data_IF_865720222100
#
_entry.id   IF_865720222100
#
_cell.length_a   1.000
_cell.length_b   1.000
_cell.length_c   1.000
_cell.angle_alpha   90.00
_cell.angle_beta   90.00
_cell.angle_gamma   90.00
#
_symmetry.space_group_name_H-M   'P 1'
#
loop_
_entity.id
_entity.type
_entity.pdbx_description
1 polymer ?
#
# COMPACT_ATOMS: atom_id res chain seq x y z
N UNK A 1 -53.29 3.73 6.94
CA UNK A 1 -52.54 3.29 5.42
C UNK A 1 -51.40 3.14 5.52
N UNK A 2 -50.42 2.28 6.06
CA UNK A 2 -48.56 2.65 6.04
C UNK A 2 -48.04 2.89 4.69
N UNK A 3 -47.31 3.88 4.31
CA UNK A 3 -46.84 4.20 3.25
C UNK A 3 -45.56 4.35 3.44
N UNK A 4 -44.84 3.15 3.68
CA UNK A 4 -43.24 2.90 3.61
C UNK A 4 -42.59 3.47 2.14
N UNK A 5 -42.30 4.92 1.59
CA UNK A 5 -41.61 5.13 0.83
C UNK A 5 -40.17 4.46 0.93
N UNK A 6 -40.11 3.08 0.34
CA UNK A 6 -38.60 2.31 -0.04
C UNK A 6 -38.37 3.90 -0.49
N UNK A 7 -37.17 4.45 0.56
CA UNK A 7 -35.62 5.10 -0.12
C UNK A 7 -35.08 4.00 -1.09
N UNK A 8 -34.73 4.36 -2.22
CA UNK A 8 -34.35 3.81 -3.39
C UNK A 8 -32.76 4.49 -3.08
N UNK A 9 -31.78 3.66 -2.83
CA UNK A 9 -30.32 3.96 -2.32
C UNK A 9 -30.08 4.20 -3.86
N UNK A 10 -29.27 5.36 -3.92
CA UNK A 10 -29.00 5.55 -5.27
C UNK A 10 -27.64 4.60 -5.21
N UNK A 11 -27.59 3.94 -5.82
CA UNK A 11 -26.50 3.07 -6.24
C UNK A 11 -25.00 3.58 -6.26
N UNK A 12 -23.85 3.74 -5.32
CA UNK A 12 -23.08 4.01 -5.20
C UNK A 12 -22.41 3.70 -6.48
N UNK A 13 -21.95 5.27 -7.10
CA UNK A 13 -20.81 5.10 -8.37
C UNK A 13 -19.59 4.82 -8.02
N UNK A 14 -18.98 4.81 -6.81
CA UNK A 14 -17.70 5.07 -6.68
C UNK A 14 -17.64 3.59 -5.86
N UNK A 15 -16.58 2.75 -5.55
CA UNK A 15 -15.76 1.60 -4.86
C UNK A 15 -15.61 0.99 -5.63
N UNK A 16 -15.77 -0.36 -5.17
CA UNK A 16 -15.26 -1.94 -5.92
C UNK A 16 -16.61 -2.42 -5.81
N UNK A 17 -16.64 -3.07 -6.91
CA UNK A 17 -17.37 -3.94 -7.54
C UNK A 17 -17.54 -4.99 -8.75
N UNK A 18 -18.42 -5.68 -8.77
CA UNK A 18 -18.28 -7.30 -9.37
C UNK A 18 -17.60 -8.45 -8.76
N UNK A 19 -17.42 -9.44 -8.99
CA UNK A 19 -16.56 -10.55 -9.02
C UNK A 19 -15.91 -10.91 -10.56
N UNK A 20 -14.99 -10.71 -11.05
CA UNK A 20 -14.24 -11.45 -12.14
C UNK A 20 -13.36 -12.14 -12.47
N UNK A 21 -13.39 -12.95 -13.38
CA UNK A 21 -12.82 -14.26 -13.56
C UNK A 21 -11.68 -14.40 -13.56
N UNK A 22 -11.20 -12.92 -14.49
CA UNK A 22 -9.66 -12.76 -15.06
C UNK A 22 -9.57 -10.94 -14.84
N UNK A 23 -7.89 -10.69 -14.47
CA UNK A 23 -7.35 -9.55 -14.62
C UNK A 23 -7.54 -8.80 -16.01
N UNK A 24 -7.70 -9.40 -17.32
CA UNK A 24 -7.68 -9.03 -18.32
C UNK A 24 -9.50 -8.72 -18.88
N UNK A 25 -10.11 -9.54 -18.21
CA UNK A 25 -11.60 -9.03 -17.92
C UNK A 25 -11.88 -7.67 -17.38
N UNK A 26 -11.36 -7.20 -16.35
CA UNK A 26 -11.28 -5.85 -16.11
C UNK A 26 -10.49 -4.78 -16.33
N UNK A 27 -9.11 -5.12 -16.99
CA UNK A 27 -8.88 -3.97 -17.34
C UNK A 27 -9.34 -3.67 -18.87
N UNK A 28 -10.41 -4.96 -19.99
CA UNK A 28 -11.04 -4.46 -20.48
C UNK A 28 -12.22 -3.07 -20.42
N UNK A 29 -12.31 -3.18 -19.30
CA UNK A 29 -13.76 -2.41 -19.25
C UNK A 29 -13.18 -0.97 -17.76
N UNK A 30 -11.50 -1.35 -17.79
CA UNK A 30 -11.16 -0.16 -17.04
C UNK A 30 -9.65 -0.28 -17.05
N UNK A 31 -9.62 0.90 -18.24
CA UNK A 31 -7.95 0.72 -18.89
C UNK A 31 -6.84 1.28 -18.23
N UNK A 32 -6.87 1.06 -17.12
CA UNK A 32 -5.88 1.34 -15.77
C UNK A 32 -6.00 2.79 -15.23
N UNK A 33 -4.46 2.90 -14.82
CA UNK A 33 -4.10 4.18 -14.52
C UNK A 33 -4.00 5.07 -15.90
N UNK A 34 -5.04 6.57 -15.74
CA UNK A 34 -3.88 7.05 -16.79
C UNK A 34 -2.84 7.94 -15.66
N UNK A 35 -1.50 7.17 -15.86
CA UNK A 35 -0.40 6.90 -15.04
C UNK A 35 0.09 8.07 -15.08
N UNK A 36 0.12 8.97 -16.25
CA UNK A 36 0.71 10.83 -16.38
C UNK A 36 0.26 11.21 -15.69
N UNK A 37 -1.13 11.46 -15.28
CA UNK A 37 -2.40 11.96 -14.87
C UNK A 37 -2.08 11.98 -13.23
N UNK A 38 -1.72 10.86 -13.06
CA UNK A 38 -1.94 10.50 -11.36
C UNK A 38 -0.57 10.79 -11.03
N UNK A 39 0.82 10.56 -11.80
CA UNK A 39 1.88 10.68 -11.24
C UNK A 39 1.92 12.44 -11.00
N UNK A 40 1.80 13.17 -12.04
CA UNK A 40 1.49 14.36 -12.14
C UNK A 40 1.17 15.06 -10.82
N UNK A 41 -0.22 14.75 -10.78
CA UNK A 41 -0.77 14.88 -9.31
C UNK A 41 -0.15 14.61 -7.85
N UNK A 42 0.48 13.45 -8.02
CA UNK A 42 1.02 12.59 -6.84
C UNK A 42 2.52 14.01 -6.84
N UNK A 43 3.24 13.91 -7.76
CA UNK A 43 4.44 14.75 -7.56
C UNK A 43 3.73 16.14 -7.14
N UNK A 44 3.11 16.68 -7.67
CA UNK A 44 2.80 18.22 -7.39
C UNK A 44 2.33 18.02 -5.83
N UNK A 45 1.44 17.29 -5.47
CA UNK A 45 0.93 17.32 -3.49
C UNK A 45 2.09 16.65 -2.92
N UNK A 46 3.43 15.89 -3.33
CA UNK A 46 4.04 15.36 -2.51
C UNK A 46 5.62 16.95 -2.25
N UNK A 47 6.03 17.62 -3.33
CA UNK A 47 6.50 18.39 -3.19
C UNK A 47 6.20 19.43 -2.22
N UNK A 48 4.77 19.74 -2.51
CA UNK A 48 4.71 21.10 -1.10
C UNK A 48 4.84 19.99 0.10
N UNK A 49 4.27 18.52 0.27
CA UNK A 49 5.01 18.24 1.61
C UNK A 49 6.13 17.83 2.07
N UNK A 50 7.33 17.48 0.97
CA UNK A 50 8.44 17.56 0.78
C UNK A 50 9.14 19.13 1.26
N UNK A 51 8.83 20.06 0.55
CA UNK A 51 8.53 21.63 0.87
C UNK A 51 8.06 22.47 2.48
N UNK A 52 7.33 21.74 2.90
CA UNK A 52 6.86 21.90 4.16
C UNK A 52 5.67 23.26 3.77
N UNK A 53 5.03 23.28 2.39
CA UNK A 53 3.48 24.06 1.84
C UNK A 53 2.50 23.43 2.56
N UNK A 54 2.75 21.50 2.08
CA UNK A 54 1.52 21.30 3.22
C UNK A 54 2.10 20.45 3.79
N UNK A 55 1.02 19.48 5.21
CA UNK A 55 1.70 18.79 6.57
C UNK A 55 1.10 17.25 6.02
N UNK A 56 0.41 16.86 5.26
CA UNK A 56 0.57 15.45 4.80
C UNK A 56 -0.40 15.53 3.23
N UNK A 57 0.06 14.37 2.67
CA UNK A 57 -0.72 13.85 1.53
C UNK A 57 -0.95 11.98 1.73
N UNK A 58 -2.28 11.70 0.82
CA UNK A 58 -2.60 10.36 0.39
C UNK A 58 -3.21 10.46 -0.84
N UNK A 59 -2.98 9.07 -1.52
CA UNK A 59 -3.52 8.97 -2.80
C UNK A 59 -3.54 10.84 -3.66
N UNK A 60 -2.57 11.24 -3.49
CA UNK A 60 -2.31 12.93 -4.53
C UNK A 60 -2.95 13.74 -3.74
N UNK A 61 -3.82 13.45 -2.35
CA UNK A 61 -4.83 14.72 -1.91
C UNK A 61 -4.02 15.24 -0.77
N UNK A 62 -3.89 16.45 -0.43
CA UNK A 62 -3.57 17.15 0.31
C UNK A 62 -4.33 16.65 1.65
N UNK A 63 -4.02 17.08 2.78
CA UNK A 63 -4.91 16.86 4.30
C UNK A 63 -4.26 17.96 4.90
N UNK A 64 -5.11 18.58 5.36
CA UNK A 64 -5.01 19.70 6.74
C UNK A 64 -4.46 19.13 8.11
N UNK A 65 -4.80 18.06 8.52
CA UNK A 65 -4.11 16.97 9.30
C UNK A 65 -3.18 15.76 8.90
N UNK A 66 -2.11 15.49 9.23
CA UNK A 66 -1.42 14.08 9.36
C UNK A 66 -2.02 13.24 10.13
N UNK A 67 -1.94 12.26 9.23
CA UNK A 67 -2.57 10.96 9.66
C UNK A 67 -1.75 9.89 9.73
N UNK A 68 -1.24 9.12 11.20
CA UNK A 68 0.17 8.65 11.05
C UNK A 68 -0.47 7.13 11.28
N UNK A 69 0.48 6.27 10.69
CA UNK A 69 0.19 4.76 10.52
C UNK A 69 0.96 4.39 11.70
N UNK A 70 0.55 4.44 13.22
CA UNK A 70 1.13 4.02 14.59
C UNK A 70 1.77 2.61 14.60
N UNK A 71 0.90 1.61 13.76
CA UNK A 71 1.54 0.42 13.74
C UNK A 71 2.35 0.13 12.77
N UNK A 72 2.78 1.12 11.85
CA UNK A 72 4.10 0.89 10.75
C UNK A 72 4.84 1.54 11.73
N UNK A 73 4.95 3.00 12.19
CA UNK A 73 5.79 3.31 12.80
C UNK A 73 6.32 2.78 14.05
N UNK A 74 5.56 2.17 14.41
CA UNK A 74 6.09 1.04 16.24
C UNK A 74 6.93 0.82 15.50
N UNK A 75 6.26 -0.98 13.93
CA UNK A 75 6.93 -1.48 13.43
C UNK A 75 8.81 -1.18 13.12
N UNK A 76 8.69 -0.08 12.67
CA UNK A 76 9.51 0.30 11.49
C UNK A 76 10.70 0.84 12.91
N UNK A 77 10.22 1.56 14.19
CA UNK A 77 11.25 1.31 15.41
C UNK A 77 12.13 0.56 16.27
N UNK A 78 10.74 -0.52 16.12
CA UNK A 78 10.75 -1.68 16.79
C UNK A 78 12.37 -2.19 15.96
N UNK A 79 12.29 -2.69 14.87
CA UNK A 79 12.68 -3.43 14.18
C UNK A 79 14.39 -2.21 13.75
N UNK A 80 14.13 -1.29 13.98
CA UNK A 80 15.72 -0.24 14.29
C UNK A 80 16.21 -0.70 15.49
N UNK A 81 15.60 -0.73 16.62
CA UNK A 81 16.02 -0.49 17.85
C UNK A 81 17.00 -2.27 17.54
N UNK A 82 16.32 -3.50 17.29
CA UNK A 82 17.10 -4.64 17.53
C UNK A 82 17.70 -4.96 16.02
N UNK A 83 18.46 -3.66 15.41
CA UNK A 83 19.39 -3.64 14.38
C UNK A 83 20.51 -2.90 14.55
N UNK A 84 20.40 -2.59 15.48
CA UNK A 84 21.62 -1.38 15.99
C UNK A 84 21.55 0.08 15.71
N UNK A 85 20.33 0.55 15.86
CA UNK A 85 19.31 2.13 15.21
C UNK A 85 20.03 1.71 13.82
N UNK A 86 19.71 0.61 12.75
CA UNK A 86 19.88 0.75 11.52
C UNK A 86 18.41 0.43 10.65
N UNK A 87 17.72 0.84 10.02
CA UNK A 87 16.61 1.04 9.52
C UNK A 87 16.30 1.12 8.02
N UNK A 88 16.65 0.00 7.24
CA UNK A 88 17.08 -0.04 5.33
C UNK A 88 15.67 -0.86 5.06
N UNK A 89 15.13 0.10 4.48
CA UNK A 89 13.91 -0.13 3.93
C UNK A 89 13.75 -0.18 2.53
N UNK A 90 13.08 -1.34 2.01
CA UNK A 90 12.47 -1.33 0.60
C UNK A 90 10.83 -1.40 0.72
N UNK A 91 10.81 -0.02 0.51
CA UNK A 91 9.09 0.10 -0.04
C UNK A 91 8.59 -0.23 -1.08
N UNK A 92 7.61 -1.12 -1.33
CA UNK A 92 7.70 -1.58 -2.95
C UNK A 92 6.03 -0.91 -2.71
N UNK A 93 6.28 -0.12 -3.95
CA UNK A 93 4.70 0.20 -4.38
C UNK A 93 5.14 2.07 -3.85
N UNK A 94 5.62 2.25 -3.20
CA UNK A 94 6.61 3.81 -2.52
C UNK A 94 5.77 4.76 -2.97
N UNK A 95 5.01 5.22 -4.58
CA UNK A 95 5.58 6.40 -5.01
C UNK A 95 6.32 6.98 -5.37
N UNK A 96 6.53 8.72 -4.88
CA UNK A 96 7.32 9.08 -4.51
C UNK A 96 7.90 9.53 -3.06
N UNK A 97 7.74 8.27 -2.47
CA UNK A 97 7.89 8.50 -1.01
C UNK A 97 6.71 9.08 0.13
N UNK A 98 5.62 8.60 -0.13
CA UNK A 98 4.30 9.34 0.86
C UNK A 98 4.53 8.43 2.12
N UNK A 99 5.18 6.98 2.24
CA UNK A 99 5.10 6.76 3.34
C UNK A 99 6.30 7.47 4.41
N UNK A 100 7.66 7.67 3.69
CA UNK A 100 8.67 8.41 4.21
C UNK A 100 8.21 9.58 4.93
N UNK A 101 7.46 10.07 3.99
CA UNK A 101 6.84 11.99 4.25
C UNK A 101 6.17 11.63 4.75
N UNK A 102 5.40 10.68 5.57
CA UNK A 102 3.93 10.21 6.43
C UNK A 102 5.00 10.20 7.97
N UNK A 103 6.11 8.78 7.75
CA UNK A 103 6.10 8.28 8.99
C UNK A 103 7.61 9.30 9.70
N UNK A 104 8.47 10.00 8.77
CA UNK A 104 9.87 10.65 9.70
C UNK A 104 9.74 11.20 10.64
N UNK A 105 8.90 11.97 10.96
CA UNK A 105 8.32 12.60 12.20
C UNK A 105 9.26 11.89 13.20
N UNK A 106 8.82 11.03 13.35
CA UNK A 106 8.72 9.63 14.63
C UNK A 106 10.16 8.90 14.54
N UNK A 107 10.90 9.33 13.50
CA UNK A 107 12.19 8.69 13.14
C UNK A 107 13.51 9.44 14.32
N UNK A 108 13.72 9.01 14.99
CA UNK A 108 15.01 9.46 15.91
C UNK A 108 16.27 9.69 15.03
N UNK A 109 16.82 10.78 15.32
CA UNK A 109 18.46 11.40 14.39
C UNK A 109 19.32 10.09 14.48
N UNK A 110 19.06 9.36 15.82
CA UNK A 110 20.18 8.10 15.96
C UNK A 110 20.03 7.09 15.46
N UNK A 111 18.65 6.71 14.51
CA UNK A 111 18.72 5.91 13.49
C UNK A 111 19.33 6.33 12.38
N UNK A 112 20.32 5.55 11.94
CA UNK A 112 20.55 5.62 10.29
C UNK A 112 19.23 4.85 9.51
N UNK A 113 18.88 5.49 8.92
CA UNK A 113 17.98 5.21 7.41
C UNK A 113 18.34 5.28 6.16
N UNK A 114 17.80 4.10 5.99
CA UNK A 114 18.02 4.02 4.02
C UNK A 114 16.55 3.90 3.82
N UNK A 115 15.92 4.90 2.85
CA UNK A 115 14.52 4.16 2.28
C UNK A 115 14.69 4.27 0.65
N UNK A 116 14.47 2.96 -0.16
CA UNK A 116 14.30 2.37 -0.88
C UNK A 116 12.90 2.17 -1.94
N UNK A 117 13.04 2.92 -2.31
CA UNK A 117 11.65 2.68 -3.11
C UNK A 117 11.81 2.25 -4.11
N UNK A 118 10.87 1.30 -4.61
CA UNK A 118 10.48 0.31 -5.79
C UNK A 118 9.12 0.90 -6.54
N UNK A 119 9.16 0.93 -7.94
CA UNK A 119 8.27 1.38 -8.69
C UNK A 119 8.43 1.17 -10.06
N UNK A 120 7.94 1.67 -10.45
CA UNK A 120 7.42 1.56 -12.31
C UNK A 120 8.52 2.51 -12.94
N UNK A 121 9.12 2.78 -13.98
CA UNK A 121 9.96 3.61 -14.54
C UNK A 121 9.63 4.76 -14.86
N UNK A 122 8.55 5.70 -14.97
CA UNK A 122 7.99 6.49 -14.88
C UNK A 122 8.60 7.53 -12.97
N UNK A 123 7.52 6.70 -12.61
CA UNK A 123 7.74 7.25 -10.74
C UNK A 123 9.28 7.14 -10.53
N UNK A 124 10.39 6.06 -10.98
CA UNK A 124 11.66 6.24 -10.46
C UNK A 124 12.40 7.84 -11.35
N UNK A 125 12.04 7.95 -12.67
CA UNK A 125 12.69 9.33 -13.40
C UNK A 125 12.27 10.37 -12.42
N UNK A 126 10.92 10.54 -12.01
CA UNK A 126 10.37 11.96 -11.58
C UNK A 126 11.63 11.81 -9.64
N UNK A 127 11.44 10.64 -8.85
CA UNK A 127 11.76 10.40 -7.89
C UNK A 127 13.30 11.05 -7.75
N UNK A 128 13.65 10.03 -8.86
CA UNK A 128 15.47 10.45 -8.74
C UNK A 128 15.39 12.07 -8.96
N UNK A 129 15.09 12.58 -9.78
CA UNK A 129 15.27 13.84 -10.28
C UNK A 129 14.61 14.81 -9.07
N UNK A 130 13.41 14.94 -8.20
CA UNK A 130 13.11 15.94 -7.63
C UNK A 130 13.21 15.33 -5.75
N UNK A 131 12.87 13.82 -5.61
CA UNK A 131 12.74 13.33 -4.50
C UNK A 131 14.08 12.78 -3.68
N UNK A 132 14.85 11.86 -4.20
CA UNK A 132 16.18 11.55 -4.01
C UNK A 132 17.25 12.24 -3.49
N UNK A 133 17.83 11.79 -2.29
CA UNK A 133 18.56 12.65 -1.49
C UNK A 133 19.42 11.20 -0.22
N UNK A 134 20.20 11.93 0.88
CA UNK A 134 20.96 10.95 1.20
C UNK A 134 20.27 9.79 1.79
N UNK A 135 19.11 9.78 1.99
CA UNK A 135 17.86 9.11 3.10
C UNK A 135 16.95 8.11 2.14
N UNK A 136 16.51 9.12 0.97
CA UNK A 136 15.63 8.42 -0.45
C UNK A 136 16.30 8.20 -1.40
N UNK A 137 15.77 7.17 -1.96
CA UNK A 137 16.47 6.42 -3.11
C UNK A 137 15.48 5.45 -4.00
N UNK A 138 15.63 5.41 -5.67
CA UNK A 138 14.28 4.52 -6.26
C UNK A 138 15.04 3.66 -7.24
N UNK A 139 14.31 2.51 -7.50
CA UNK A 139 15.00 0.98 -8.20
C UNK A 139 14.08 0.51 -8.76
N UNK A 140 14.38 0.00 -9.97
CA UNK A 140 13.67 -0.60 -10.34
C UNK A 140 12.93 -2.26 -10.18
N UNK A 141 13.48 -2.71 -9.31
CA UNK A 141 12.85 -4.27 -8.91
C UNK A 141 13.81 -4.12 -7.28
N UNK A 142 13.08 -5.05 -6.27
CA UNK A 142 13.64 -5.53 -5.40
C UNK A 142 15.09 -5.82 -5.50
N UNK A 143 14.68 -6.97 -6.35
CA UNK A 143 16.69 -7.50 -6.72
C UNK A 143 17.49 -6.17 -7.21
N UNK A 144 17.06 -5.19 -7.34
CA UNK A 144 18.46 -4.05 -7.70
C UNK A 144 18.47 -3.82 -6.78
N UNK A 145 18.20 -3.10 -5.66
CA UNK A 145 18.19 -3.01 -4.78
C UNK A 145 19.16 -3.77 -3.40
N UNK A 146 18.65 -5.08 -3.60
CA UNK A 146 19.28 -5.85 -2.75
C UNK A 146 20.68 -6.38 -3.29
N UNK A 147 21.08 -6.04 -4.46
CA UNK A 147 22.14 -6.15 -5.36
C UNK A 147 23.23 -5.15 -4.92
N UNK A 148 22.25 -3.58 -4.34
CA UNK A 148 23.20 -2.31 -4.11
C UNK A 148 23.45 -1.87 -3.02
N UNK A 149 22.47 -2.71 -2.00
CA UNK A 149 22.47 -2.44 -0.32
C UNK A 149 22.95 -3.33 0.18
N UNK A 150 23.74 -2.87 1.25
CA UNK A 150 24.44 -4.07 2.28
C UNK A 150 23.66 -5.24 2.72
N UNK A 151 22.65 -4.44 3.31
CA UNK A 151 22.12 -5.00 4.18
C UNK A 151 20.32 -4.06 4.17
N UNK A 152 19.36 -4.63 4.38
CA UNK A 152 17.75 -4.62 4.33
C UNK A 152 17.60 -5.35 5.69
N UNK A 153 16.53 -4.54 6.05
CA UNK A 153 15.43 -5.16 7.41
C UNK A 153 14.49 -5.86 7.23
N UNK A 154 13.64 -4.60 6.04
CA UNK A 154 11.93 -4.84 6.53
C UNK A 154 11.61 -4.83 4.44
N UNK A 155 10.69 -5.20 4.42
CA UNK A 155 10.15 -5.21 3.18
C UNK A 155 9.25 -4.13 3.71
N UNK A 156 8.09 -3.28 3.05
CA UNK A 156 7.08 -2.50 3.18
C UNK A 156 6.46 -2.86 2.11
N UNK A 157 4.83 -3.17 2.19
CA UNK A 157 3.93 -3.78 1.10
C UNK A 157 2.52 -2.66 2.31
N UNK A 158 2.71 -1.43 1.04
CA UNK A 158 1.87 0.08 1.70
C UNK A 158 0.51 -0.53 0.62
N UNK A 159 -0.82 -0.78 0.91
CA UNK A 159 -1.83 -0.73 -0.18
C UNK A 159 -1.12 -1.50 -1.32
N UNK A 160 -0.23 -2.06 -1.73
CA UNK A 160 0.05 -2.35 -3.33
C UNK A 160 -0.06 -3.80 -3.68
N UNK A 161 -0.08 -4.97 -2.87
CA UNK A 161 -0.27 -6.12 -3.36
C UNK A 161 -1.61 -6.95 -4.17
N UNK A 162 -2.96 -6.25 -3.54
CA UNK A 162 -3.93 -6.28 -4.12
C UNK A 162 -4.38 -5.88 -5.89
N UNK A 163 -3.30 -4.55 -6.10
CA UNK A 163 -3.07 -4.38 -7.06
C UNK A 163 -2.16 -4.77 -8.30
N UNK A 164 -2.00 -6.04 -8.37
CA UNK A 164 -0.79 -6.93 -8.73
C UNK A 164 -1.82 -8.03 -9.50
N UNK A 165 -1.45 -8.03 -10.71
CA UNK A 165 -2.23 -9.03 -11.97
C UNK A 165 -2.14 -10.36 -11.35
N UNK A 166 -0.99 -10.98 -10.75
CA UNK A 166 -0.27 -12.14 -9.98
C UNK A 166 0.15 -11.94 -8.90
N UNK A 167 -0.86 -11.53 -7.56
CA UNK A 167 -0.58 -11.47 -6.62
C UNK A 167 -0.03 -12.62 -6.07
N UNK A 168 -0.23 -13.79 -6.24
CA UNK A 168 -0.13 -14.80 -5.43
C UNK A 168 1.41 -15.25 -5.52
N UNK A 169 1.36 -14.95 -7.17
CA UNK A 169 3.10 -15.55 -7.51
C UNK A 169 4.39 -14.36 -7.01
N UNK A 170 3.53 -13.38 -6.80
CA UNK A 170 4.29 -12.24 -6.15
C UNK A 170 4.51 -12.17 -4.26
N UNK A 171 3.70 -12.73 -3.73
CA UNK A 171 3.47 -13.17 -2.26
C UNK A 171 4.25 -14.50 -1.92
N UNK A 172 4.73 -15.28 -3.23
CA UNK A 172 5.73 -16.13 -3.05
C UNK A 172 7.10 -16.14 -3.66
N UNK A 173 7.01 -14.93 -4.52
CA UNK A 173 8.42 -14.38 -4.55
C UNK A 173 8.97 -13.49 -3.67
N UNK A 174 8.04 -13.22 -2.68
CA UNK A 174 8.75 -12.17 -1.94
C UNK A 174 9.38 -13.21 -0.57
N UNK A 175 9.12 -14.62 -0.34
CA UNK A 175 9.27 -15.33 0.67
C UNK A 175 10.34 -16.05 0.17
N UNK A 176 10.89 -15.86 -1.18
CA UNK A 176 12.23 -16.03 -1.97
C UNK A 176 13.28 -15.13 -1.15
N UNK A 177 12.89 -13.71 -0.75
CA UNK A 177 14.17 -12.55 -0.77
C UNK A 177 14.59 -13.17 0.80
N UNK A 178 13.76 -14.11 1.65
CA UNK A 178 14.48 -13.93 2.75
C UNK A 178 14.45 -13.21 3.42
N UNK A 179 14.27 -12.28 4.21
CA UNK A 179 13.96 -10.97 4.30
C UNK A 179 13.74 -10.78 5.90
N UNK A 180 14.11 -10.20 6.65
CA UNK A 180 14.13 -10.75 8.26
C UNK A 180 12.88 -10.29 8.61
N UNK A 181 12.21 -9.14 8.10
CA UNK A 181 10.62 -8.61 8.34
C UNK A 181 10.03 -8.23 7.27
N UNK A 182 8.98 -8.56 6.59
CA UNK A 182 7.45 -8.46 5.66
C UNK A 182 6.78 -7.30 6.35
N UNK A 183 6.18 -6.26 6.21
CA UNK A 183 4.97 -5.46 6.67
C UNK A 183 4.20 -5.18 5.63
N UNK A 184 3.12 -5.63 6.00
CA UNK A 184 1.73 -5.37 5.28
C UNK A 184 0.99 -4.44 5.74
N UNK A 185 0.46 -3.01 4.86
CA UNK A 185 -0.19 -2.36 5.63
C UNK A 185 -1.44 -1.77 4.45
N UNK A 186 -2.59 -1.60 4.78
CA UNK A 186 -3.85 -1.75 4.30
C UNK A 186 -3.96 -3.33 2.99
N UNK A 187 -4.20 -3.80 3.22
CA UNK A 187 -3.94 -4.77 2.45
C UNK A 187 -5.46 -5.38 2.61
N UNK A 188 -6.03 -5.59 1.40
CA UNK A 188 -7.46 -5.43 1.47
C UNK A 188 -8.17 -7.46 1.47
N UNK A 189 -8.87 -7.48 2.33
CA UNK A 189 -9.26 -9.16 2.23
C UNK A 189 -11.09 -8.77 2.54
N UNK A 190 -11.47 -10.45 1.78
CA UNK A 190 -12.41 -10.40 1.62
C UNK A 190 -13.39 -11.69 3.45
N UNK A 191 -14.39 -10.94 4.10
CA UNK A 191 -15.06 -11.60 4.95
C UNK A 191 -15.13 -13.26 4.93
N UNK A 192 -14.65 -13.62 5.84
CA UNK A 192 -14.96 -15.02 5.63
C UNK A 192 -13.76 -16.57 5.12
N UNK A 193 -14.54 -17.38 4.80
CA UNK A 193 -13.73 -18.10 4.09
C UNK A 193 -13.89 -18.17 2.37
N UNK A 194 -14.49 -17.18 1.80
CA UNK A 194 -14.86 -16.96 0.32
C UNK A 194 -13.14 -16.81 -0.04
N UNK A 195 -13.25 -17.64 -1.68
CA UNK A 195 -11.93 -17.61 -2.32
C UNK A 195 -12.00 -15.69 -2.76
N UNK A 196 -10.19 -15.51 -2.99
CA UNK A 196 -10.06 -14.55 -3.42
C UNK A 196 -10.69 -13.78 -4.16
N UNK A 197 -11.55 -12.18 -4.32
CA UNK A 197 -12.60 -11.53 -5.03
C UNK A 197 -11.72 -10.48 -5.92
N UNK A 198 -11.83 -11.06 -7.47
CA UNK A 198 -11.20 -9.78 -8.16
C UNK A 198 -12.49 -8.86 -8.57
N UNK A 199 -11.65 -7.55 -7.98
CA UNK A 199 -13.23 -6.44 -8.45
C UNK A 199 -12.63 -5.05 -9.27
N UNK A 200 -13.71 -4.54 -9.65
CA UNK A 200 -13.44 -3.30 -10.78
C UNK A 200 -13.39 -1.70 -8.95
N UNK A 201 -12.43 -1.55 -9.05
CA UNK A 201 -12.53 -0.30 -8.46
C UNK A 201 -12.54 0.91 -9.48
N UNK A 202 -13.96 1.46 -8.68
CA UNK A 202 -14.06 3.31 -9.43
C UNK A 202 -13.67 4.28 -8.85
N UNK A 203 -12.66 4.89 -8.67
CA UNK A 203 -12.27 5.69 -7.63
C UNK A 203 -12.91 7.25 -7.81
N UNK A 204 -13.30 7.65 -6.71
CA UNK A 204 -13.91 8.97 -6.79
C UNK A 204 -13.24 10.15 -7.42
N UNK A 205 -13.70 10.86 -7.98
CA UNK A 205 -12.68 11.90 -8.75
C UNK A 205 -12.22 13.22 -7.98
N UNK A 206 -13.06 13.45 -6.87
CA UNK A 206 -12.00 14.33 -5.81
C UNK A 206 -10.33 13.49 -5.06
N UNK A 207 -10.49 12.61 -5.48
CA UNK A 207 -9.36 11.95 -5.76
C UNK A 207 -8.55 11.68 -6.78
N UNK A 208 -8.92 11.00 -7.90
CA UNK A 208 -8.89 11.41 -9.12
C UNK A 208 -9.73 10.50 -10.06
N UNK A 209 -9.94 10.66 -11.36
CA UNK A 209 -10.32 9.73 -12.12
C UNK A 209 -9.68 8.61 -13.14
N UNK A 210 -9.98 7.38 -11.97
CA UNK A 210 -9.70 6.24 -12.80
C UNK A 210 -10.15 5.10 -11.87
N UNK A 211 -10.09 3.68 -12.94
CA UNK A 211 -10.88 2.97 -12.88
C UNK A 211 -9.63 1.91 -13.20
N UNK A 212 -9.64 0.90 -11.90
CA UNK A 212 -8.43 -0.70 -12.33
C UNK A 212 -9.37 -1.69 -11.32
N UNK A 213 -8.32 -2.99 -11.82
CA UNK A 213 -9.01 -3.94 -11.21
C UNK A 213 -7.87 -3.97 -9.73
N UNK A 214 -8.82 -4.33 -8.90
CA UNK A 214 -8.10 -4.76 -7.18
C UNK A 214 -9.00 -6.43 -6.95
N UNK A 215 -7.64 -6.78 -6.22
CA UNK A 215 -7.74 -7.63 -5.22
C UNK A 215 -8.50 -7.58 -4.04
N UNK A 216 -9.32 -8.81 -3.22
CA UNK A 216 -9.55 -9.04 -1.69
C UNK A 216 -9.30 -10.16 -1.64
N UNK A 217 -8.18 -10.38 -0.58
CA UNK A 217 -7.66 -11.89 -0.77
C UNK A 217 -8.53 -12.56 0.52
N UNK A 218 -8.70 -14.11 -0.13
CA UNK A 218 -8.37 -14.55 1.15
C UNK A 218 -7.49 -14.87 2.70
N UNK A 219 -7.91 -14.39 3.01
CA UNK A 219 -6.82 -14.02 4.24
C UNK A 219 -6.00 -15.68 4.67
N UNK A 220 -6.90 -16.30 5.01
CA UNK A 220 -6.41 -17.63 5.40
C UNK A 220 -5.43 -18.22 4.46
N UNK A 221 -5.53 -18.05 3.15
CA UNK A 221 -4.95 -18.46 1.82
C UNK A 221 -3.74 -17.44 1.43
N UNK A 222 -3.87 -16.11 2.00
CA UNK A 222 -2.88 -15.33 1.80
C UNK A 222 -1.72 -15.45 2.80
N UNK A 223 -2.29 -15.78 4.39
CA UNK A 223 -1.12 -15.86 5.33
C UNK A 223 -0.52 -17.33 5.10
N UNK A 224 -1.02 -18.49 4.18
CA UNK A 224 -0.24 -19.55 3.74
C UNK A 224 1.53 -18.87 3.13
N UNK A 225 1.40 -17.86 2.31
CA UNK A 225 2.78 -17.49 1.61
C UNK A 225 4.02 -17.73 2.88
N UNK A 226 3.62 -17.08 3.85
CA UNK A 226 4.10 -16.86 5.20
C UNK A 226 4.31 -17.46 6.31
N UNK A 227 4.22 -19.05 5.90
CA UNK A 227 4.76 -20.39 6.77
C UNK A 227 5.71 -20.15 7.12
N UNK A 228 6.86 -19.57 6.57
CA UNK A 228 8.64 -19.84 7.19
C UNK A 228 8.91 -18.11 8.05
N UNK A 229 7.74 -17.73 7.90
CA UNK A 229 7.72 -16.43 9.18
C UNK A 229 6.86 -16.66 10.23
N UNK A 230 6.87 -15.74 11.43
CA UNK A 230 6.11 -15.78 13.03
C UNK A 230 5.04 -14.37 12.38
N UNK A 231 4.13 -14.65 11.97
CA UNK A 231 3.18 -12.89 12.38
C UNK A 231 3.35 -12.43 14.02
N UNK A 232 4.02 -11.65 13.68
CA UNK A 232 4.56 -10.65 15.46
C UNK A 232 3.04 -9.95 15.55
N UNK A 233 2.44 -9.37 14.79
CA UNK A 233 1.54 -9.10 15.00
C UNK A 233 0.27 -8.13 14.04
N UNK A 234 -0.91 -8.39 14.16
CA UNK A 234 -2.40 -7.70 13.20
C UNK A 234 -2.69 -6.54 14.00
N UNK A 235 -3.05 -5.90 12.92
CA UNK A 235 -3.60 -4.08 12.92
C UNK A 235 -4.20 -3.76 11.50
N UNK A 236 -5.11 -2.88 12.36
CA UNK A 236 -6.39 -2.39 11.28
C UNK A 236 -5.87 -1.48 10.39
N UNK A 237 -5.94 -0.46 9.06
CA UNK A 237 -5.76 0.37 8.90
C UNK A 237 -5.84 1.46 9.77
N UNK A 238 -4.92 2.28 9.26
CA UNK A 238 -5.35 4.00 10.19
C UNK A 238 -6.15 4.97 9.60
N UNK A 239 -6.81 4.25 8.00
CA UNK A 239 -7.84 5.05 7.35
C UNK A 239 -9.16 5.07 8.38
N UNK A 240 -9.76 5.65 7.88
CA UNK A 240 -11.48 6.17 7.97
C UNK A 240 -12.12 5.15 7.65
N UNK A 241 -12.66 4.40 7.75
CA UNK A 241 -13.45 3.19 6.49
C UNK A 241 -13.10 2.03 5.83
N UNK A 242 -11.60 2.19 5.86
CA UNK A 242 -10.97 0.89 5.34
C UNK A 242 -10.97 -0.23 6.34
N UNK A 243 -11.79 -0.24 7.71
CA UNK A 243 -11.75 -1.46 8.52
C UNK A 243 -13.06 -2.27 8.02
N UNK A 244 -13.95 -1.32 7.42
CA UNK A 244 -15.56 -2.09 6.75
C UNK A 244 -15.27 -1.26 5.26
N UNK A 245 -14.85 -2.40 4.34
CA UNK A 245 -15.00 -2.25 3.37
C UNK A 245 -16.69 -2.23 2.58
N UNK A 246 -16.94 -1.91 1.21
CA UNK A 246 -18.33 -2.27 0.54
C UNK A 246 -17.65 -2.90 -0.66
N UNK A 247 -17.70 -4.06 -1.02
CA UNK A 247 -18.31 -4.39 -2.42
C UNK A 247 -19.78 -4.50 -2.43
N UNK A 248 -20.04 -4.39 -3.92
CA UNK A 248 -21.33 -4.01 -4.44
C UNK A 248 -22.74 -3.75 -3.71
N UNK A 249 -21.78 -2.33 -2.53
CA UNK A 249 -22.77 -1.93 -1.55
C UNK A 249 -23.36 -2.67 -0.98
N UNK A 250 -22.32 -3.88 -0.20
CA UNK A 250 -22.31 -4.61 0.84
C UNK A 250 -21.19 -4.39 1.41
N UNK A 251 -21.08 -4.24 2.86
CA UNK A 251 -19.82 -4.50 3.87
C UNK A 251 -19.58 -6.00 4.12
N UNK A 252 -18.59 -6.41 3.22
CA UNK A 252 -18.44 -7.84 2.80
C UNK A 252 -16.37 -7.56 3.05
N UNK A 253 -15.95 -6.66 3.15
CA UNK A 253 -14.25 -6.77 3.30
C UNK A 253 -13.90 -5.89 4.30
N UNK A 254 -12.41 -5.75 4.13
CA UNK A 254 -11.66 -5.00 5.08
C UNK A 254 -10.37 -4.96 4.60
N UNK A 255 -9.60 -3.64 5.04
CA UNK A 255 -8.35 -4.14 4.96
C UNK A 255 -7.68 -4.47 6.18
N UNK A 256 -6.46 -5.03 6.33
CA UNK A 256 -5.48 -5.38 7.82
C UNK A 256 -4.25 -5.40 6.97
N UNK A 257 -3.21 -5.03 8.22
CA UNK A 257 -1.88 -5.07 8.55
C UNK A 257 -0.87 -6.00 9.02
N UNK A 258 -0.09 -6.60 8.53
CA UNK A 258 0.53 -7.65 9.42
C UNK A 258 2.00 -7.23 9.39
N UNK A 259 2.29 -8.14 10.58
CA UNK A 259 3.97 -7.62 11.02
C UNK A 259 4.19 -9.17 10.85
N UNK A 260 5.49 -9.87 10.03
CA UNK A 260 5.83 -10.78 9.88
C UNK A 260 7.61 -10.56 10.47
N UNK A 261 7.90 -12.00 11.11
CA UNK A 261 9.28 -11.96 11.88
C UNK A 261 10.32 -13.14 10.89
N UNK A 262 11.13 -13.25 10.27
CA UNK A 262 11.06 -14.59 9.71
C UNK A 262 11.53 -15.47 10.63
N UNK A 263 11.28 -16.83 10.96
CA UNK A 263 11.69 -17.62 11.33
C UNK A 263 13.93 -18.16 11.07
N UNK A 264 14.44 -17.80 12.25
CA UNK A 264 15.50 -18.36 12.04
C UNK A 264 16.28 -19.79 12.12
#
# INVERSE_FOLDING_TARGET
MSWITKKFSKKNRYGWFGNFDSWEEVKRIAPGYDADNILKKTKESLLKVKNGEAVYERDSVLFDKKEYPYAIISALLYIALLNNNKLNVIDFGGSLGSTWFQVRDFIPAEIEVSWSIVEQETYIKEGKEHFADDVLDFYYSIDECIATKKTIQVILLSSVVQYLEKPHEFLDQLNNYKMDYLLFDRTAFINGDAEDRLTLQIVPPEIYEAKYPAWFFNESRFLKHFESYTLKAEFHSFVEGEARMSIDNKIVAYDKGFIFERIK
#
